data_IF_252239900221
#
_entry.id   IF_252239900221
#
_cell.length_a   1.000
_cell.length_b   1.000
_cell.length_c   1.000
_cell.angle_alpha   90.00
_cell.angle_beta   90.00
_cell.angle_gamma   90.00
#
_symmetry.space_group_name_H-M   'P 1'
#
loop_
_entity.id
_entity.type
_entity.pdbx_description
1 polymer ?
#
# COMPACT_ATOMS: atom_id res chain seq x y z
N UNK A 1 42.51 0.18 -7.19
CA UNK A 1 41.52 0.50 -8.21
C UNK A 1 40.59 -0.66 -8.26
N UNK A 2 41.80 -1.87 -8.21
CA UNK A 2 40.46 -3.13 -8.39
C UNK A 2 39.82 -3.73 -6.93
N UNK A 3 40.36 -3.58 -6.50
CA UNK A 3 39.77 -3.88 -4.83
C UNK A 3 38.36 -2.89 -4.27
N UNK A 4 38.26 -1.35 -4.80
CA UNK A 4 37.65 -1.15 -4.92
C UNK A 4 36.06 -1.11 -5.97
N UNK A 5 36.60 -1.75 -6.71
CA UNK A 5 35.72 -2.85 -7.92
C UNK A 5 35.21 -3.66 -7.28
N UNK A 6 35.61 -4.98 -6.45
CA UNK A 6 35.65 -6.11 -6.29
C UNK A 6 34.33 -5.79 -5.32
N UNK A 7 34.51 -4.57 -3.99
CA UNK A 7 32.97 -4.41 -3.25
C UNK A 7 32.01 -4.32 -3.88
N UNK A 8 31.68 -3.53 -4.94
CA UNK A 8 30.54 -2.99 -5.11
C UNK A 8 29.99 -3.96 -5.92
N UNK A 9 30.45 -5.04 -6.71
CA UNK A 9 29.94 -6.08 -7.14
C UNK A 9 28.92 -6.96 -5.78
N UNK A 10 29.94 -7.09 -4.97
CA UNK A 10 29.13 -8.06 -4.35
C UNK A 10 27.64 -7.27 -3.39
N UNK A 11 28.27 -5.95 -3.38
CA UNK A 11 27.38 -5.57 -2.70
C UNK A 11 26.07 -5.30 -4.10
N UNK A 12 26.01 -4.70 -4.85
CA UNK A 12 24.93 -4.61 -6.34
C UNK A 12 24.22 -6.34 -6.25
N UNK A 13 25.18 -7.72 -6.24
CA UNK A 13 24.45 -8.40 -6.21
C UNK A 13 23.64 -9.01 -4.93
N UNK A 14 24.06 -8.16 -3.88
CA UNK A 14 23.29 -8.41 -2.74
C UNK A 14 21.91 -7.53 -2.30
N UNK A 15 21.84 -6.35 -2.80
CA UNK A 15 20.95 -5.75 -3.56
C UNK A 15 19.67 -6.15 -4.08
N UNK A 16 20.22 -6.67 -5.22
CA UNK A 16 19.17 -7.59 -6.35
C UNK A 16 19.32 -8.61 -5.89
N UNK A 17 19.50 -9.54 -4.77
CA UNK A 17 18.47 -10.79 -4.45
C UNK A 17 17.71 -10.58 -3.54
N UNK A 18 18.01 -9.11 -2.25
CA UNK A 18 17.44 -8.69 -1.34
C UNK A 18 16.35 -7.98 -1.96
N UNK A 19 16.28 -7.68 -3.06
CA UNK A 19 15.15 -6.88 -4.00
C UNK A 19 14.36 -7.96 -4.54
N UNK A 20 14.89 -9.42 -5.05
CA UNK A 20 14.17 -10.11 -5.79
C UNK A 20 13.42 -11.05 -4.66
N UNK A 21 13.92 -11.12 -3.61
CA UNK A 21 13.02 -12.02 -2.31
C UNK A 21 12.33 -11.12 -1.46
N UNK A 22 12.16 -10.13 -1.89
CA UNK A 22 11.16 -9.04 -1.46
C UNK A 22 10.16 -8.73 -2.71
N UNK A 23 10.44 -9.17 -3.68
CA UNK A 23 9.34 -9.36 -4.78
C UNK A 23 8.54 -10.62 -4.83
N UNK A 24 9.37 -11.68 -4.47
CA UNK A 24 8.95 -13.21 -4.49
C UNK A 24 8.01 -13.04 -3.03
N UNK A 25 8.45 -12.68 -1.71
CA UNK A 25 7.22 -12.63 -0.76
C UNK A 25 6.31 -11.49 -0.81
N UNK A 26 6.45 -10.65 -1.78
CA UNK A 26 4.99 -9.59 -2.28
C UNK A 26 4.69 -10.39 -3.09
N UNK A 27 4.78 -11.80 -3.69
CA UNK A 27 3.50 -12.51 -4.66
C UNK A 27 3.05 -13.68 -3.64
N UNK A 28 3.74 -13.17 -2.43
CA UNK A 28 2.23 -14.65 -1.61
C UNK A 28 1.23 -13.62 -1.08
N UNK A 29 0.43 -14.28 -1.13
CA UNK A 29 -1.29 -14.01 -1.04
C UNK A 29 -1.32 -14.10 0.61
N UNK A 30 -1.24 -13.21 1.55
CA UNK A 30 -1.86 -13.39 2.40
C UNK A 30 -3.44 -13.18 3.00
N UNK A 31 -4.05 -13.86 3.84
CA UNK A 31 -5.42 -13.76 4.02
C UNK A 31 -5.60 -13.11 5.72
N UNK A 32 -5.71 -12.32 6.00
CA UNK A 32 -6.13 -11.46 7.28
C UNK A 32 -7.56 -11.70 7.52
N UNK A 33 -8.31 -12.56 8.32
CA UNK A 33 -9.42 -12.30 9.33
C UNK A 33 -9.62 -12.24 10.45
N UNK A 34 -10.20 -11.40 11.21
CA UNK A 34 -10.31 -11.24 12.30
C UNK A 34 -11.99 -11.21 12.65
N UNK A 35 -12.54 -12.05 14.12
CA UNK A 35 -13.46 -11.63 14.66
C UNK A 35 -13.55 -11.18 15.89
N UNK A 36 -14.33 -10.99 16.58
CA UNK A 36 -14.11 -10.84 17.96
C UNK A 36 -13.53 -10.80 19.08
N UNK A 37 -13.65 -12.84 18.79
CA UNK A 37 -13.20 -13.71 20.03
C UNK A 37 -11.47 -14.44 19.50
N UNK A 38 -10.87 -14.47 17.66
CA UNK A 38 -10.36 -14.63 17.37
C UNK A 38 -9.78 -14.03 15.67
N UNK A 39 -8.14 -14.02 15.99
CA UNK A 39 -7.83 -13.40 14.98
C UNK A 39 -7.00 -14.49 13.91
N UNK A 40 -7.33 -14.98 12.99
CA UNK A 40 -6.70 -15.43 11.71
C UNK A 40 -6.01 -15.21 10.74
N UNK A 41 -4.54 -15.63 10.72
CA UNK A 41 -4.32 -15.85 9.74
C UNK A 41 -3.60 -16.77 8.49
N UNK A 42 -3.78 -16.30 7.82
CA UNK A 42 -3.30 -17.87 6.22
C UNK A 42 -2.40 -17.27 5.57
N UNK A 43 -1.68 -17.63 5.02
CA UNK A 43 -0.44 -17.12 3.70
C UNK A 43 -0.74 -18.36 3.07
N UNK A 44 -1.36 -17.92 1.61
CA UNK A 44 -1.91 -18.71 0.41
C UNK A 44 -0.48 -18.94 -0.15
N UNK A 45 0.61 -19.55 -0.05
CA UNK A 45 1.47 -19.76 -0.85
C UNK A 45 1.57 -20.49 -2.27
N UNK A 46 0.32 -20.72 -2.75
CA UNK A 46 -0.26 -21.72 -3.70
C UNK A 46 0.60 -22.48 -4.01
N UNK A 47 0.43 -23.29 -5.14
CA UNK A 47 1.36 -24.48 -5.11
C UNK A 47 2.76 -24.59 -5.39
N UNK A 48 3.44 -23.83 -4.44
CA UNK A 48 4.67 -23.91 -4.39
C UNK A 48 5.45 -24.83 -2.62
N UNK A 49 4.40 -25.65 -2.36
CA UNK A 49 4.75 -26.67 -1.02
C UNK A 49 6.32 -27.14 -0.99
N UNK A 50 6.75 -27.50 -1.75
CA UNK A 50 8.51 -28.07 -1.85
C UNK A 50 9.90 -27.33 -2.07
N UNK A 51 9.54 -25.60 -2.43
CA UNK A 51 10.80 -25.26 -3.03
C UNK A 51 10.77 -23.51 -1.85
N UNK A 52 10.00 -23.49 -1.31
CA UNK A 52 9.84 -21.99 -0.42
C UNK A 52 10.97 -21.68 0.56
N UNK A 53 11.43 -22.67 1.36
CA UNK A 53 12.72 -22.73 2.26
C UNK A 53 13.94 -22.38 1.61
N UNK A 54 14.40 -22.98 0.90
CA UNK A 54 15.24 -22.11 -0.14
C UNK A 54 15.63 -20.78 0.09
N UNK A 55 14.67 -20.22 -0.25
CA UNK A 55 14.55 -18.27 -0.55
C UNK A 55 14.53 -17.51 0.82
N UNK A 56 13.51 -18.66 1.33
CA UNK A 56 13.99 -18.05 2.79
C UNK A 56 15.21 -18.74 3.43
N UNK A 57 15.49 -19.31 3.26
CA UNK A 57 16.93 -19.84 4.42
C UNK A 57 18.08 -18.42 3.73
N UNK A 58 18.28 -18.45 2.44
CA UNK A 58 18.76 -17.79 1.62
C UNK A 58 18.42 -16.37 2.26
N UNK A 59 17.56 -15.44 2.20
CA UNK A 59 17.47 -14.17 2.53
C UNK A 59 17.45 -14.31 4.02
N UNK A 60 17.57 -15.15 4.91
CA UNK A 60 18.07 -14.87 6.36
C UNK A 60 19.26 -15.51 6.75
N UNK A 61 19.81 -15.80 5.79
CA UNK A 61 21.22 -16.18 6.00
C UNK A 61 21.83 -14.73 5.09
N UNK A 62 21.88 -14.17 4.06
CA UNK A 62 22.17 -12.98 3.70
C UNK A 62 21.68 -11.72 4.62
N UNK A 63 20.67 -11.75 5.04
CA UNK A 63 20.31 -10.72 5.87
C UNK A 63 21.53 -10.69 7.65
N UNK A 64 21.79 -11.88 7.98
CA UNK A 64 22.55 -12.14 8.67
C UNK A 64 24.36 -11.59 8.45
N UNK A 65 24.55 -12.10 6.90
CA UNK A 65 25.62 -12.10 6.55
C UNK A 65 25.76 -10.51 6.11
N UNK A 66 24.44 -9.74 6.31
CA UNK A 66 24.96 -8.36 5.94
C UNK A 66 24.87 -7.48 7.36
N UNK A 67 24.09 -7.76 8.29
CA UNK A 67 24.20 -7.22 9.67
C UNK A 67 25.70 -7.66 10.38
N UNK A 68 26.56 -8.83 10.18
CA UNK A 68 27.98 -8.87 10.51
C UNK A 68 28.95 -8.16 9.56
N UNK A 69 28.64 -7.58 8.58
CA UNK A 69 29.49 -6.89 7.75
C UNK A 69 29.29 -5.46 8.41
N UNK A 70 30.11 -4.52 8.73
CA UNK A 70 30.54 -3.73 9.82
C UNK A 70 30.86 -2.41 8.65
N UNK A 71 29.85 -2.29 7.72
CA UNK A 71 30.33 -1.40 6.60
C UNK A 71 29.29 -0.23 7.12
N UNK A 72 30.06 1.14 6.71
CA UNK A 72 29.38 2.72 6.93
C UNK A 72 28.54 3.04 5.44
N UNK A 73 28.69 1.86 4.55
CA UNK A 73 28.27 2.60 2.97
C UNK A 73 26.96 2.23 3.28
N UNK A 74 26.36 3.26 2.04
CA UNK A 74 24.46 3.30 1.60
C UNK A 74 24.30 2.02 1.65
N UNK A 75 24.53 1.47 1.03
CA UNK A 75 24.35 -0.47 0.35
C UNK A 75 24.23 -0.46 1.30
N UNK A 76 25.03 -0.86 2.58
CA UNK A 76 25.00 -2.10 3.78
C UNK A 76 23.70 -1.41 4.49
N UNK A 77 23.26 -0.35 4.70
CA UNK A 77 22.15 0.59 5.63
C UNK A 77 20.86 -0.12 4.62
N UNK A 78 21.07 -0.25 3.19
CA UNK A 78 19.97 -0.78 2.76
C UNK A 78 20.07 -1.90 2.84
N UNK A 79 20.52 -2.97 2.41
CA UNK A 79 20.50 -4.28 3.03
C UNK A 79 20.24 -4.64 4.37
N UNK A 80 20.76 -4.06 5.37
CA UNK A 80 20.07 -4.09 6.84
C UNK A 80 18.64 -3.97 7.10
N UNK A 81 18.34 -2.82 6.70
CA UNK A 81 16.74 -2.75 6.47
C UNK A 81 16.03 -3.41 5.52
N UNK A 82 16.84 -3.75 3.93
CA UNK A 82 15.90 -4.98 3.70
C UNK A 82 15.78 -6.12 4.43
N UNK A 83 16.52 -6.49 5.27
CA UNK A 83 17.03 -7.73 5.92
C UNK A 83 15.76 -8.10 7.32
N UNK A 84 15.82 -6.31 8.08
CA UNK A 84 14.78 -6.19 9.10
C UNK A 84 13.53 -6.14 8.54
N UNK A 85 12.80 -5.96 7.46
CA UNK A 85 11.63 -6.07 6.57
C UNK A 85 11.51 -7.25 6.46
N UNK A 86 12.16 -7.91 5.85
CA UNK A 86 12.17 -9.33 4.92
C UNK A 86 11.83 -10.33 6.68
N UNK A 87 12.70 -10.18 7.66
CA UNK A 87 12.64 -10.54 8.99
C UNK A 87 11.01 -10.38 9.52
N UNK A 88 11.08 -9.17 9.48
CA UNK A 88 9.56 -8.87 10.58
C UNK A 88 8.29 -9.44 9.17
N UNK A 89 8.69 -9.64 8.09
CA UNK A 89 7.50 -10.75 7.23
C UNK A 89 7.40 -11.89 7.57
N UNK A 90 8.25 -12.14 7.86
CA UNK A 90 8.57 -14.01 8.06
C UNK A 90 8.39 -13.63 9.18
N UNK A 91 8.07 -13.22 10.40
CA UNK A 91 7.66 -13.05 11.62
C UNK A 91 6.16 -13.35 11.38
N UNK A 92 5.67 -12.38 10.50
CA UNK A 92 4.82 -12.16 10.68
C UNK A 92 3.63 -13.05 9.79
N UNK A 93 4.27 -14.04 8.92
CA UNK A 93 3.87 -15.45 8.05
C UNK A 93 3.81 -16.31 9.25
N UNK A 94 4.67 -16.36 10.66
CA UNK A 94 4.22 -17.28 11.74
C UNK A 94 2.63 -17.02 12.48
N UNK A 95 2.05 -18.28 12.13
CA UNK A 95 0.33 -18.21 12.82
C UNK A 95 0.68 -17.47 14.29
N UNK A 96 1.96 -18.40 15.44
CA UNK A 96 1.49 -18.10 16.70
C UNK A 96 1.78 -16.69 16.79
N UNK A 97 2.83 -16.11 16.16
CA UNK A 97 2.81 -14.30 15.96
C UNK A 97 1.85 -13.81 15.67
N UNK A 98 1.40 -13.95 14.85
CA UNK A 98 -0.52 -13.66 14.46
C UNK A 98 -1.28 -13.29 15.19
N UNK A 99 -1.37 -15.07 15.41
CA UNK A 99 -2.43 -15.21 17.13
C UNK A 99 -2.50 -14.02 17.73
N UNK A 100 -0.85 -13.75 18.77
CA UNK A 100 -0.74 -13.06 19.65
C UNK A 100 -0.65 -11.56 19.84
N UNK A 101 0.00 -11.07 18.36
CA UNK A 101 0.32 -9.90 17.84
C UNK A 101 -0.72 -9.38 16.72
N UNK A 102 -1.89 -9.32 17.02
CA UNK A 102 -2.96 -8.94 15.93
C UNK A 102 -2.60 -7.84 15.20
N UNK A 103 -1.78 -6.83 15.45
CA UNK A 103 -1.05 -5.22 14.88
C UNK A 103 0.24 -5.64 14.52
N UNK A 104 0.76 -6.69 14.65
CA UNK A 104 2.20 -7.13 14.03
C UNK A 104 1.31 -7.97 12.46
N UNK A 105 0.51 -8.28 12.79
CA UNK A 105 -0.27 -9.35 11.41
C UNK A 105 -0.70 -7.98 10.16
N UNK A 106 -1.25 -6.93 10.82
CA UNK A 106 -1.45 -5.85 9.62
C UNK A 106 -0.55 -5.18 8.86
N UNK A 107 0.43 -5.75 9.70
CA UNK A 107 2.00 -4.87 8.74
C UNK A 107 1.81 -5.58 7.66
N UNK A 108 1.29 -7.03 7.34
CA UNK A 108 1.73 -7.70 6.19
C UNK A 108 0.54 -7.07 4.67
N UNK A 109 -0.71 -6.35 5.18
CA UNK A 109 -1.37 -5.35 3.82
C UNK A 109 0.09 -4.76 2.66
N UNK A 110 -0.32 -5.31 1.38
CA UNK A 110 0.53 -4.83 0.58
C UNK A 110 1.02 -3.09 0.61
N UNK A 111 -0.19 -2.66 1.31
CA UNK A 111 0.19 -1.48 1.48
C UNK A 111 0.91 -0.88 2.62
N UNK A 112 0.93 -1.86 3.38
CA UNK A 112 1.70 -1.39 4.71
C UNK A 112 3.23 -2.21 4.72
N UNK A 113 3.77 -2.99 4.00
CA UNK A 113 4.71 -3.45 3.23
C UNK A 113 6.01 -2.17 2.46
N UNK A 114 4.72 -1.36 2.05
CA UNK A 114 5.67 -0.29 1.59
C UNK A 114 6.29 0.79 2.31
N UNK A 115 4.75 1.47 3.21
CA UNK A 115 5.23 1.76 4.82
C UNK A 115 5.88 1.57 5.78
N UNK A 116 6.07 0.37 5.97
CA UNK A 116 7.01 -0.24 7.04
C UNK A 116 8.66 0.01 5.96
N UNK A 117 9.12 -0.30 5.02
CA UNK A 117 10.01 -0.04 4.08
C UNK A 117 10.62 1.41 4.02
N UNK A 118 9.23 2.28 4.31
CA UNK A 118 9.74 4.03 4.48
C UNK A 118 9.99 4.68 5.62
N UNK A 119 9.37 3.51 6.66
CA UNK A 119 9.42 4.39 8.30
C UNK A 119 10.25 3.84 8.97
N UNK A 120 10.98 2.20 8.61
CA UNK A 120 12.62 1.72 8.44
C UNK A 120 13.60 2.90 8.04
N UNK A 121 13.23 3.13 6.75
CA UNK A 121 14.32 4.47 6.22
C UNK A 121 14.02 5.76 6.62
N UNK A 122 12.84 5.81 7.22
CA UNK A 122 12.82 7.26 8.56
C UNK A 122 12.93 6.57 9.83
N UNK A 123 13.42 5.82 9.83
CA UNK A 123 13.89 5.97 11.80
C UNK A 123 15.21 5.67 12.01
N UNK A 124 15.82 5.10 10.64
CA UNK A 124 17.43 5.04 10.66
C UNK A 124 18.02 6.83 10.36
N UNK A 125 16.98 7.35 9.33
CA UNK A 125 17.68 8.84 8.94
C UNK A 125 17.59 9.86 10.71
N UNK A 126 16.78 9.53 11.43
CA UNK A 126 16.30 10.52 12.53
C UNK A 126 17.84 10.55 13.30
N UNK A 127 18.85 9.60 12.81
CA UNK A 127 20.09 9.78 13.84
C UNK A 127 21.33 10.01 13.25
N UNK A 128 21.05 10.33 11.56
CA UNK A 128 22.18 10.77 10.92
C UNK A 128 21.90 12.49 11.21
N UNK A 129 22.86 13.24 11.70
CA UNK A 129 23.05 14.79 11.51
C UNK A 129 23.78 14.69 10.19
N UNK A 130 22.18 15.24 9.04
CA UNK A 130 22.13 15.48 7.71
C UNK A 130 22.76 17.12 8.04
N UNK A 131 23.64 17.31 7.68
CA UNK A 131 23.76 19.01 6.91
C UNK A 131 22.36 19.86 6.16
N UNK A 132 22.52 20.70 7.25
CA UNK A 132 20.85 21.02 6.49
C UNK A 132 21.17 21.72 5.37
N UNK A 133 20.85 20.79 4.41
CA UNK A 133 20.74 20.76 2.89
C UNK A 133 18.93 20.94 2.74
N UNK A 134 18.79 22.22 3.08
CA UNK A 134 17.06 22.48 3.29
C UNK A 134 16.82 22.44 1.41
N UNK A 135 16.68 21.41 1.13
CA UNK A 135 16.09 21.78 -0.07
C UNK A 135 14.35 21.62 0.21
N UNK A 136 13.43 22.62 0.77
CA UNK A 136 12.33 23.15 0.98
C UNK A 136 11.98 23.37 -0.75
N UNK A 137 10.71 22.76 -1.04
CA UNK A 137 9.78 22.84 -1.79
C UNK A 137 10.22 24.35 -2.59
N UNK A 138 9.97 25.01 -3.75
CA UNK A 138 10.38 26.50 -4.11
C UNK A 138 9.22 27.02 -2.80
N UNK A 139 9.10 28.32 -2.33
CA UNK A 139 8.03 28.60 -1.99
C UNK A 139 6.85 28.96 -3.01
N UNK A 140 6.73 28.85 -4.38
CA UNK A 140 5.64 28.64 -5.28
C UNK A 140 4.86 27.33 -5.81
N UNK A 141 5.47 26.61 -5.21
CA UNK A 141 5.42 24.70 -5.12
C UNK A 141 3.87 24.48 -4.17
N UNK A 142 4.26 25.64 -3.38
CA UNK A 142 3.36 25.43 -1.99
C UNK A 142 1.90 26.06 -2.23
N UNK A 143 1.90 27.13 -3.11
CA UNK A 143 0.15 27.46 -3.94
C UNK A 143 -0.16 26.94 -4.65
N UNK A 144 0.14 26.20 -5.73
CA UNK A 144 -0.12 25.74 -6.56
C UNK A 144 -0.74 24.19 -6.29
N UNK A 145 -0.23 23.26 -5.06
CA UNK A 145 -0.55 22.14 -5.02
C UNK A 145 -2.30 22.09 -4.25
N UNK A 146 -2.47 23.01 -3.61
CA UNK A 146 -3.92 23.19 -3.05
C UNK A 146 -4.68 23.35 -4.26
N UNK A 147 -4.22 24.01 -5.28
CA UNK A 147 -4.97 24.65 -6.50
C UNK A 147 -5.26 23.30 -7.20
N UNK A 148 -3.75 22.86 -7.54
CA UNK A 148 -4.34 21.17 -8.38
C UNK A 148 -5.08 20.49 -7.82
N UNK A 149 -5.05 20.54 -6.50
CA UNK A 149 -5.95 18.96 -5.50
C UNK A 149 -7.76 19.68 -5.94
N UNK A 150 -7.76 21.09 -5.17
CA UNK A 150 -8.86 21.57 -5.81
C UNK A 150 -9.40 21.33 -6.93
N UNK A 151 -8.86 21.63 -8.21
CA UNK A 151 -9.61 21.64 -9.54
C UNK A 151 -9.67 19.96 -9.77
N UNK A 152 -8.39 19.15 -9.49
CA UNK A 152 -8.58 17.77 -10.10
C UNK A 152 -9.75 17.07 -9.07
N UNK A 153 -10.06 17.48 -7.43
CA UNK A 153 -10.49 17.28 -6.83
C UNK A 153 -12.15 17.12 -7.76
N UNK A 154 -11.92 18.50 -8.00
CA UNK A 154 -13.67 19.08 -8.99
C UNK A 154 -14.06 18.06 -9.98
N UNK A 155 -12.41 17.81 -10.96
CA UNK A 155 -13.08 17.01 -11.96
C UNK A 155 -13.02 15.56 -12.02
N UNK A 156 -12.56 14.51 -10.88
CA UNK A 156 -12.72 13.24 -10.49
C UNK A 156 -14.22 13.45 -9.53
N UNK A 157 -14.60 14.03 -9.03
CA UNK A 157 -15.95 14.08 -7.89
C UNK A 157 -17.11 13.99 -9.14
N UNK A 158 -16.70 14.98 -10.34
CA UNK A 158 -17.90 15.35 -11.58
C UNK A 158 -18.01 13.46 -11.99
N UNK A 159 -16.67 12.99 -12.12
CA UNK A 159 -16.59 11.61 -13.28
C UNK A 159 -17.07 10.70 -12.21
N UNK A 160 -16.85 10.56 -11.14
CA UNK A 160 -16.91 9.74 -9.94
C UNK A 160 -19.00 9.61 -10.27
N UNK A 161 -19.37 10.79 -9.82
CA UNK A 161 -21.14 11.04 -9.78
C UNK A 161 -21.44 10.17 -11.40
N UNK A 162 -20.72 10.73 -11.99
CA UNK A 162 -21.31 10.20 -13.62
C UNK A 162 -21.32 8.89 -13.38
N UNK A 163 -20.01 8.10 -12.88
CA UNK A 163 -19.87 6.48 -12.95
C UNK A 163 -20.67 5.80 -12.29
N UNK A 164 -20.56 5.91 -11.16
CA UNK A 164 -21.64 6.00 -10.15
C UNK A 164 -22.63 5.35 -10.59
N UNK A 165 -23.23 6.12 -11.39
CA UNK A 165 -24.61 6.28 -11.93
C UNK A 165 -24.77 5.18 -13.47
N UNK A 166 -23.56 5.30 -14.45
CA UNK A 166 -23.44 4.41 -15.16
C UNK A 166 -23.07 2.96 -15.17
N UNK A 167 -22.28 2.71 -13.82
CA UNK A 167 -21.86 1.70 -13.85
C UNK A 167 -22.40 0.49 -12.27
N UNK A 168 -22.99 -0.52 -12.17
CA UNK A 168 -22.69 -0.82 -11.23
C UNK A 168 -21.27 -1.86 -10.36
N UNK A 169 -21.18 -1.85 -9.02
CA UNK A 169 -20.57 -2.18 -8.42
C UNK A 169 -19.55 -4.06 -9.02
N UNK A 170 -18.81 -4.04 -9.38
CA UNK A 170 -18.40 -5.60 -9.87
C UNK A 170 -16.71 -5.56 -9.59
N UNK A 171 -16.71 -6.99 -9.80
CA UNK A 171 -15.11 -7.62 -9.12
C UNK A 171 -15.00 -7.17 -8.19
N UNK A 172 -13.68 -7.15 -7.70
CA UNK A 172 -13.12 -6.83 -6.48
C UNK A 172 -13.68 -5.84 -5.66
N UNK A 173 -14.34 -4.96 -6.32
CA UNK A 173 -15.12 -3.77 -5.51
C UNK A 173 -16.29 -4.11 -4.66
N UNK A 174 -16.82 -4.97 -5.14
CA UNK A 174 -18.17 -5.72 -4.35
C UNK A 174 -17.53 -6.33 -2.66
N UNK A 175 -16.44 -7.05 -3.00
CA UNK A 175 -15.55 -7.71 -1.94
C UNK A 175 -15.12 -6.54 -0.95
N UNK A 176 -14.21 -5.53 -1.59
CA UNK A 176 -14.31 -4.60 -0.38
C UNK A 176 -15.27 -4.11 0.52
N UNK A 177 -15.93 -3.61 -0.33
CA UNK A 177 -17.44 -2.88 -0.40
C UNK A 177 -18.56 -4.13 1.02
N UNK A 178 -17.88 -5.28 1.05
CA UNK A 178 -18.76 -6.18 1.97
C UNK A 178 -17.75 -6.30 3.03
N UNK A 179 -16.76 -6.30 2.68
CA UNK A 179 -15.59 -6.32 4.39
C UNK A 179 -16.01 -4.85 5.05
N UNK A 180 -15.90 -4.00 4.09
CA UNK A 180 -16.25 -2.53 5.00
C UNK A 180 -17.73 -2.45 5.61
N UNK A 181 -18.51 -3.14 4.92
CA UNK A 181 -20.08 -3.34 5.71
C UNK A 181 -19.97 -4.05 7.14
N UNK A 182 -19.31 -5.56 6.92
CA UNK A 182 -18.96 -6.08 8.17
C UNK A 182 -18.21 -5.25 9.42
N UNK A 183 -17.34 -4.86 8.85
CA UNK A 183 -15.94 -3.91 9.81
C UNK A 183 -17.15 -3.03 10.53
N UNK A 184 -18.14 -2.32 9.71
CA UNK A 184 -18.99 -1.15 10.25
C UNK A 184 -20.29 -1.91 11.12
N UNK A 185 -21.23 -2.84 10.33
CA UNK A 185 -22.03 -3.53 11.37
C UNK A 185 -21.37 -4.41 12.51
N UNK A 186 -20.80 -5.42 12.26
CA UNK A 186 -20.12 -6.54 12.99
C UNK A 186 -19.13 -5.84 13.79
N UNK A 187 -18.18 -5.27 13.83
CA UNK A 187 -16.91 -4.62 14.12
C UNK A 187 -15.77 -5.99 13.77
N UNK A 188 -16.07 -6.54 12.33
CA UNK A 188 -14.58 -7.64 12.09
C UNK A 188 -15.06 -8.11 10.52
N UNK A 189 -14.30 -9.03 10.06
CA UNK A 189 -14.44 -9.04 9.24
C UNK A 189 -14.83 -10.89 8.75
N UNK A 190 -15.28 -11.67 9.43
CA UNK A 190 -16.38 -12.43 9.17
C UNK A 190 -17.36 -12.87 8.21
N UNK A 191 -17.16 -12.80 7.33
CA UNK A 191 -18.69 -12.82 6.45
C UNK A 191 -19.29 -13.72 6.23
N UNK A 192 -19.15 -14.72 7.01
CA UNK A 192 -19.87 -16.06 7.00
C UNK A 192 -21.77 -15.63 7.53
N UNK A 193 -21.75 -14.35 8.36
CA UNK A 193 -23.40 -13.81 8.66
C UNK A 193 -23.67 -12.77 7.59
N UNK A 194 -22.66 -12.45 5.76
CA UNK A 194 -23.25 -11.59 5.63
C UNK A 194 -23.36 -12.44 4.16
N UNK A 195 -23.07 -13.62 4.24
CA UNK A 195 -23.65 -14.45 3.02
C UNK A 195 -25.42 -14.59 2.58
N UNK A 196 -26.34 -13.94 3.66
CA UNK A 196 -27.77 -14.35 3.59
C UNK A 196 -28.35 -13.30 2.74
N UNK A 197 -29.31 -13.62 2.00
CA UNK A 197 -30.18 -13.55 1.26
C UNK A 197 -30.38 -11.84 0.99
N UNK A 198 -30.21 -10.21 0.37
CA UNK A 198 -30.14 -9.14 0.54
C UNK A 198 -29.12 -8.34 1.30
N UNK A 199 -28.27 -9.51 2.47
CA UNK A 199 -27.02 -8.21 2.82
C UNK A 199 -26.49 -7.20 2.26
N UNK A 200 -26.16 -7.74 0.52
CA UNK A 200 -25.32 -6.44 0.04
C UNK A 200 -25.86 -5.36 -0.38
N UNK A 201 -27.46 -5.54 -0.72
CA UNK A 201 -28.42 -4.51 -0.97
C UNK A 201 -28.18 -3.29 -0.62
N UNK A 202 -27.36 -2.98 0.78
CA UNK A 202 -26.79 -1.73 0.97
C UNK A 202 -25.88 -0.81 0.06
N UNK A 203 -25.39 -1.79 -0.92
CA UNK A 203 -24.32 -1.04 -1.76
C UNK A 203 -24.43 -1.80 -3.42
N UNK A 204 -24.93 -2.89 -3.35
CA UNK A 204 -24.65 -3.49 -4.44
C UNK A 204 -26.21 -3.71 -4.89
N UNK A 205 -26.67 -4.03 -5.96
CA UNK A 205 -27.83 -4.21 -6.76
C UNK A 205 -28.38 -5.73 -6.69
N UNK A 206 -27.32 -6.40 -6.75
CA UNK A 206 -27.64 -8.05 -7.12
C UNK A 206 -26.49 -8.30 -6.05
N UNK A 207 -26.76 -9.72 -5.77
CA UNK A 207 -26.29 -10.69 -5.38
C UNK A 207 -24.98 -11.29 -5.94
N UNK A 208 -23.99 -11.09 -5.22
CA UNK A 208 -22.58 -10.83 -5.93
C UNK A 208 -21.59 -11.85 -4.77
N UNK A 209 -21.19 -13.39 -5.62
CA UNK A 209 -20.48 -14.52 -4.72
C UNK A 209 -19.73 -14.19 -3.51
N UNK A 210 -18.99 -14.25 -2.91
CA UNK A 210 -18.05 -14.34 -1.86
C UNK A 210 -16.83 -14.89 -2.54
N UNK A 211 -15.59 -14.12 -2.63
CA UNK A 211 -14.60 -14.94 -3.00
C UNK A 211 -13.80 -14.66 -1.54
N UNK A 212 -14.27 -16.22 -0.99
CA UNK A 212 -13.67 -16.47 0.54
C UNK A 212 -12.24 -17.03 0.28
N UNK A 213 -11.28 -16.61 1.16
CA UNK A 213 -9.85 -17.01 1.75
C UNK A 213 -10.13 -18.68 1.21
N UNK A 214 -9.10 -19.48 0.84
CA UNK A 214 -9.45 -20.82 0.64
C UNK A 214 -8.82 -21.59 2.07
N UNK A 215 -8.29 -20.51 2.68
CA UNK A 215 -7.57 -21.13 4.35
C UNK A 215 -8.72 -20.44 5.53
N UNK A 216 -9.89 -19.75 5.07
CA UNK A 216 -10.50 -19.65 6.24
C UNK A 216 -10.76 -20.78 6.64
N UNK A 217 -11.09 -20.60 8.64
CA UNK A 217 -11.56 -21.72 9.85
C UNK A 217 -12.77 -21.86 8.91
N UNK A 218 -12.64 -22.95 9.87
CA UNK A 218 -14.40 -23.90 9.27
C UNK A 218 -15.22 -23.34 10.25
N UNK A 219 -16.34 -22.37 9.43
CA UNK A 219 -17.80 -22.06 10.41
C UNK A 219 -17.37 -20.76 10.08
N UNK A 220 -16.25 -19.65 9.27
CA UNK A 220 -15.42 -18.34 9.19
C UNK A 220 -15.86 -18.61 8.00
N UNK A 221 -15.52 -17.52 7.15
CA UNK A 221 -15.60 -16.90 6.02
C UNK A 221 -14.88 -15.71 6.09
N UNK A 222 -13.55 -16.00 5.78
CA UNK A 222 -12.68 -14.46 5.78
C UNK A 222 -12.60 -13.97 4.14
N UNK A 223 -12.32 -12.76 3.69
CA UNK A 223 -11.77 -12.19 2.12
C UNK A 223 -10.92 -12.85 1.57
N UNK A 224 -10.72 -13.19 0.40
CA UNK A 224 -9.06 -13.71 -0.53
C UNK A 224 -8.91 -12.22 -0.26
N UNK A 225 -9.33 -10.87 -0.21
CA UNK A 225 -8.93 -9.81 -0.30
C UNK A 225 -8.07 -8.33 0.82
N UNK A 226 -7.00 -8.52 0.65
CA UNK A 226 -6.57 -7.35 1.68
C UNK A 226 -7.49 -6.56 2.48
N UNK A 227 -7.50 -6.57 3.59
CA UNK A 227 -8.28 -5.77 4.57
C UNK A 227 -8.04 -3.97 4.58
N UNK A 228 -6.97 -3.93 3.72
CA UNK A 228 -6.56 -2.64 4.20
C UNK A 228 -7.31 -1.16 3.43
N UNK A 229 -7.78 -1.67 2.17
CA UNK A 229 -8.62 -0.70 1.41
C UNK A 229 -10.05 -0.32 2.84
N UNK A 230 -10.39 -1.64 3.10
CA UNK A 230 -11.79 -1.69 3.40
C UNK A 230 -11.94 -1.13 5.12
N UNK A 231 -10.61 -1.00 5.80
CA UNK A 231 -10.61 0.00 6.76
C UNK A 231 -10.32 1.28 6.60
N UNK A 232 -9.81 1.81 5.65
CA UNK A 232 -9.66 3.08 5.02
C UNK A 232 -11.13 3.31 4.47
N UNK A 233 -12.19 2.70 3.68
CA UNK A 233 -13.38 2.86 3.16
C UNK A 233 -14.15 3.40 4.13
N UNK A 234 -14.21 2.79 5.61
CA UNK A 234 -15.06 2.82 6.89
C UNK A 234 -15.72 4.33 6.89
N UNK A 235 -14.69 5.23 7.42
CA UNK A 235 -15.70 6.29 7.41
C UNK A 235 -16.12 7.11 6.42
N UNK A 236 -15.64 6.88 4.91
CA UNK A 236 -16.68 7.40 3.86
C UNK A 236 -17.45 6.63 3.58
N UNK A 237 -17.90 5.38 3.90
CA UNK A 237 -18.81 4.85 3.57
C UNK A 237 -20.33 4.70 4.67
N UNK A 238 -19.65 4.72 6.06
CA UNK A 238 -20.51 5.03 7.30
C UNK A 238 -21.57 6.61 6.94
N UNK A 239 -20.41 7.45 6.64
CA UNK A 239 -20.80 8.74 6.53
C UNK A 239 -21.88 8.91 5.34
N UNK A 240 -21.72 8.50 4.47
CA UNK A 240 -22.29 8.06 3.10
C UNK A 240 -23.87 7.21 3.48
N UNK A 241 -23.69 6.18 3.94
CA UNK A 241 -24.83 5.62 5.26
C UNK A 241 -25.83 6.45 5.37
N UNK A 242 -25.46 7.27 6.59
CA UNK A 242 -26.07 8.05 7.58
C UNK A 242 -26.45 9.23 6.54
N UNK A 243 -25.87 9.99 5.52
CA UNK A 243 -26.41 11.02 5.16
C UNK A 243 -26.91 10.83 3.63
N UNK A 244 -27.41 9.80 3.23
CA UNK A 244 -27.63 9.75 2.21
C UNK A 244 -28.40 8.03 1.22
N UNK A 245 -28.03 7.52 2.30
CA UNK A 245 -28.28 5.85 2.03
C UNK A 245 -27.23 4.99 0.92
N UNK A 246 -26.09 5.85 0.61
CA UNK A 246 -25.63 5.21 -0.60
C UNK A 246 -24.23 4.97 -0.29
N UNK A 247 -23.84 4.22 0.43
CA UNK A 247 -22.73 4.16 0.82
C UNK A 247 -21.52 3.62 -0.17
N UNK A 248 -21.67 2.96 -1.11
CA UNK A 248 -21.24 2.83 -2.40
C UNK A 248 -20.55 4.22 -2.91
N UNK A 249 -21.11 5.37 -3.21
CA UNK A 249 -20.84 6.34 -3.97
C UNK A 249 -20.09 7.19 -2.58
N UNK A 250 -20.18 6.72 -1.40
CA UNK A 250 -19.15 7.50 0.27
C UNK A 250 -17.83 7.12 -0.78
N UNK A 251 -17.59 5.81 -0.74
CA UNK A 251 -16.52 4.96 -0.52
C UNK A 251 -15.84 5.77 -2.42
N UNK A 252 -16.24 5.68 -3.47
CA UNK A 252 -16.16 6.28 -4.80
C UNK A 252 -15.83 7.83 -4.39
N UNK A 253 -16.48 8.61 -3.62
CA UNK A 253 -15.73 9.85 -3.48
C UNK A 253 -14.50 9.88 -2.81
N UNK A 254 -14.22 8.99 -1.85
CA UNK A 254 -13.00 9.23 -1.28
C UNK A 254 -12.22 8.87 -1.79
N UNK A 255 -12.29 8.00 -2.88
CA UNK A 255 -11.20 7.04 -3.89
C UNK A 255 -10.73 8.56 -5.09
N UNK A 256 -11.85 9.39 -5.87
CA UNK A 256 -11.59 10.26 -6.43
C UNK A 256 -11.03 11.21 -5.22
N UNK A 257 -10.91 11.99 -4.54
CA UNK A 257 -9.70 13.03 -3.28
C UNK A 257 -9.05 12.13 -3.42
N UNK A 258 -8.66 10.95 -2.91
CA UNK A 258 -7.35 10.30 -2.69
C UNK A 258 -6.47 9.98 -4.02
N UNK A 259 -7.41 10.35 -5.55
CA UNK A 259 -6.55 10.42 -6.29
C UNK A 259 -5.93 11.56 -7.00
N UNK A 260 -7.19 13.23 -6.49
CA UNK A 260 -6.52 14.47 -7.20
C UNK A 260 -5.47 14.61 -5.65
N UNK A 261 -5.31 14.02 -4.89
CA UNK A 261 -4.42 13.95 -3.43
C UNK A 261 -3.15 13.36 -4.06
N UNK A 262 -2.98 12.38 -5.03
CA UNK A 262 -1.83 11.62 -5.50
C UNK A 262 -1.54 12.27 -6.58
N UNK A 263 -2.47 12.99 -7.41
CA UNK A 263 -2.15 13.89 -8.65
C UNK A 263 -1.09 15.38 -7.84
N UNK A 264 -1.68 15.82 -6.76
CA UNK A 264 -0.85 17.21 -6.24
C UNK A 264 0.44 17.19 -5.95
N UNK A 265 0.20 15.47 -5.19
CA UNK A 265 1.71 14.80 -4.48
C UNK A 265 2.68 14.58 -5.57
N UNK A 266 2.48 14.33 -7.19
CA UNK A 266 3.10 13.89 -8.01
C UNK A 266 3.62 15.18 -7.98
N UNK A 267 2.95 16.32 -8.67
CA UNK A 267 3.56 17.61 -9.11
C UNK A 267 4.38 17.91 -7.45
N UNK A 268 4.27 17.80 -6.19
CA UNK A 268 4.99 18.39 -5.30
C UNK A 268 6.21 17.65 -5.38
N UNK A 269 6.29 16.23 -5.88
CA UNK A 269 7.17 15.24 -5.84
C UNK A 269 8.48 15.87 -6.67
N UNK A 270 7.70 16.09 -8.39
CA UNK A 270 8.87 16.05 -9.34
C UNK A 270 9.02 17.52 -9.14
N UNK A 271 8.88 18.61 -8.84
CA UNK A 271 9.43 20.07 -7.85
C UNK A 271 10.26 19.73 -7.19
N UNK A 272 9.99 19.25 -5.87
CA UNK A 272 11.53 19.07 -4.88
C UNK A 272 12.67 18.12 -5.09
N UNK A 273 12.25 17.08 -6.61
CA UNK A 273 13.14 16.33 -6.97
C UNK A 273 13.81 17.57 -8.16
N UNK A 274 13.83 18.19 -8.30
CA UNK A 274 14.49 19.88 -9.04
C UNK A 274 14.01 19.66 -10.64
N UNK A 275 13.18 19.08 -11.23
CA UNK A 275 12.37 18.93 -12.34
C UNK A 275 11.86 20.39 -13.06
N UNK A 276 11.80 21.02 -14.11
CA UNK A 276 11.28 21.85 -14.13
C UNK A 276 9.97 22.20 -14.33
N UNK A 277 9.37 23.54 -14.08
CA UNK A 277 8.21 23.79 -13.98
C UNK A 277 7.28 23.27 -15.16
N UNK A 278 7.63 23.22 -16.50
CA UNK A 278 6.52 23.04 -17.64
C UNK A 278 6.84 21.43 -17.87
N UNK A 279 8.12 20.85 -17.47
CA UNK A 279 8.10 19.32 -17.32
C UNK A 279 7.14 18.62 -16.56
N UNK A 280 7.44 19.22 -14.91
CA UNK A 280 6.07 18.48 -14.00
C UNK A 280 4.62 19.23 -14.27
N UNK A 281 4.64 20.12 -14.72
CA UNK A 281 3.17 20.26 -14.84
C UNK A 281 2.39 19.15 -16.72
N UNK A 282 3.34 18.92 -17.44
CA UNK A 282 2.94 18.31 -18.61
C UNK A 282 2.85 16.88 -17.74
N UNK A 283 4.06 16.26 -17.14
CA UNK A 283 4.07 14.85 -16.53
C UNK A 283 2.98 14.56 -15.38
N UNK A 284 2.27 15.54 -14.87
CA UNK A 284 1.61 15.70 -14.04
C UNK A 284 0.09 15.68 -14.53
N UNK A 285 0.05 16.32 -15.49
CA UNK A 285 -1.69 16.37 -16.38
C UNK A 285 -1.75 15.40 -16.98
N UNK A 286 -0.43 14.99 -17.80
CA UNK A 286 -0.58 13.23 -18.65
C UNK A 286 -1.02 12.58 -17.80
N UNK A 287 0.05 12.43 -16.38
CA UNK A 287 -0.38 11.19 -15.40
C UNK A 287 -1.77 11.53 -14.96
N UNK A 288 -2.52 12.89 -14.92
CA UNK A 288 -3.82 12.74 -14.01
C UNK A 288 -4.95 12.30 -15.26
N UNK A 289 -4.49 12.37 -16.66
CA UNK A 289 -5.56 11.75 -17.63
C UNK A 289 -5.42 10.73 -18.49
N UNK A 290 -4.51 9.66 -17.93
CA UNK A 290 -4.21 8.60 -18.42
C UNK A 290 -5.51 7.74 -17.82
N UNK A 291 -5.76 6.77 -18.74
CA UNK A 291 -6.84 5.52 -18.21
C UNK A 291 -5.96 5.38 -17.05
N UNK A 292 -5.21 4.68 -16.57
CA UNK A 292 -4.68 3.78 -15.12
C UNK A 292 -5.02 4.93 -14.09
N UNK A 293 -5.41 6.23 -13.91
CA UNK A 293 -5.61 7.15 -12.47
C UNK A 293 -7.08 7.63 -12.76
N UNK A 294 -7.48 7.67 -14.36
CA UNK A 294 -8.98 8.14 -14.35
C UNK A 294 -9.95 6.91 -14.28
N UNK A 295 -9.78 5.96 -14.35
CA UNK A 295 -10.51 4.50 -14.04
C UNK A 295 -10.57 3.82 -12.89
N UNK A 296 -8.93 4.50 -12.56
CA UNK A 296 -9.13 3.97 -10.32
C UNK A 296 -9.61 4.74 -9.60
N UNK A 297 -9.62 5.89 -10.20
CA UNK A 297 -10.26 7.00 -9.25
C UNK A 297 -11.81 6.98 -8.73
N UNK A 298 -12.29 6.14 -9.61
CA UNK A 298 -13.87 6.17 -8.74
C UNK A 298 -13.83 4.45 -8.89
N UNK A 299 -13.04 3.79 -9.00
CA UNK A 299 -13.39 2.44 -8.20
C UNK A 299 -12.58 1.83 -7.16
N UNK A 300 -13.26 1.47 -6.56
CA UNK A 300 -12.47 0.64 -4.75
C UNK A 300 -11.47 0.04 -5.57
N UNK A 301 -10.52 0.18 -5.47
CA UNK A 301 -9.20 -0.45 -5.86
C UNK A 301 -7.89 -0.27 -4.88
N UNK A 302 -6.55 -0.85 -4.30
CA UNK A 302 -6.22 -0.49 -3.33
C UNK A 302 -4.79 0.80 -4.18
N UNK A 303 -4.75 0.41 -5.61
CA UNK A 303 -3.77 0.92 -6.08
C UNK A 303 -3.36 2.65 -6.06
N UNK A 304 -4.93 3.09 -5.56
CA UNK A 304 -4.60 4.61 -5.43
C UNK A 304 -3.68 4.81 -4.33
N UNK A 305 -4.67 4.28 -3.64
CA UNK A 305 -3.90 4.11 -1.76
C UNK A 305 -2.57 3.62 -1.85
N UNK A 306 -2.20 2.93 -2.39
CA UNK A 306 -0.71 2.54 -2.48
C UNK A 306 0.97 3.89 -3.25
N UNK A 307 -0.21 4.23 -4.56
CA UNK A 307 0.50 5.19 -5.08
C UNK A 307 0.48 6.60 -4.16
N UNK A 308 -0.15 6.96 -3.62
CA UNK A 308 -0.62 8.24 -2.90
C UNK A 308 0.27 7.97 -1.75
N UNK A 309 0.60 6.52 -1.01
CA UNK A 309 1.63 5.92 0.50
C UNK A 309 2.97 6.36 -0.45
N UNK A 310 2.97 5.15 -1.65
CA UNK A 310 4.42 5.72 -2.28
C UNK A 310 4.83 7.17 -2.35
N UNK A 311 4.24 7.97 -3.05
CA UNK A 311 4.48 9.52 -3.31
C UNK A 311 4.58 9.80 -1.76
N UNK A 312 4.00 10.33 -0.96
CA UNK A 312 4.35 10.52 0.01
C UNK A 312 6.05 10.25 0.64
N UNK A 313 6.10 9.06 0.62
CA UNK A 313 7.26 8.43 1.31
C UNK A 313 8.25 8.75 0.35
N UNK A 314 8.49 9.04 -0.95
CA UNK A 314 9.03 9.37 -1.92
C UNK A 314 9.70 10.82 -1.81
N UNK A 315 8.24 11.45 -1.73
CA UNK A 315 8.64 12.79 -0.87
C UNK A 315 9.35 12.65 0.01
N UNK A 316 9.07 12.10 0.97
CA UNK A 316 10.18 12.01 2.56
C UNK A 316 11.63 12.11 2.29
N UNK A 317 11.65 10.89 1.39
CA UNK A 317 13.09 10.75 1.01
C UNK A 317 13.60 11.13 -0.34
N UNK A 318 13.32 12.47 -0.55
CA UNK A 318 13.65 12.73 -1.94
C UNK A 318 14.85 13.30 -1.79
N UNK A 319 16.01 13.47 -0.42
CA UNK A 319 17.11 14.01 -0.59
C UNK A 319 18.13 12.93 -0.62
N UNK A 320 18.16 11.46 -0.66
CA UNK A 320 18.33 10.44 -1.26
C UNK A 320 18.51 11.00 -2.51
N UNK A 321 17.50 11.23 -3.63
CA UNK A 321 17.25 11.13 -4.43
C UNK A 321 18.21 12.40 -5.41
N UNK A 322 18.30 13.41 -4.92
CA UNK A 322 18.87 14.78 -5.13
C UNK A 322 20.88 14.61 -5.11
N UNK A 323 21.46 14.60 -5.73
CA UNK A 323 22.95 14.37 -6.20
C UNK A 323 23.56 15.08 -4.97
N UNK A 324 24.12 15.03 -3.82
CA UNK A 324 24.66 15.92 -2.63
C UNK A 324 26.09 17.02 -4.15
N UNK A 325 25.18 18.07 -4.05
CA UNK A 325 26.11 19.52 -4.76
C UNK A 325 24.81 20.34 -5.72
N UNK A 326 23.68 20.15 -5.36
CA UNK A 326 22.64 21.12 -5.87
C UNK A 326 21.90 21.80 -4.71
#
# INVERSE_FOLDING_TARGET
MKERFQGGLAELALLVILVCAWYALSSCELQIGFSRHVLSMSADLGAWSQGVWVPWALCLTFAFATWLMDTTDLTARWSRLLAILITMRLLSLWQVVGATFPVVAMLWAPEVDWALVLALAWGGVSRIRCGRIAVGPPRRSLTVMPQLFLATSGIYLAYTLYFCQMVMPHGDESQYLRVTQSLIHDGDTDLANNLKRGFTREFHPTESPVEAAPSSPAGKVYSLHPVGLSVALVPAYGLALDLFANPRLGGALFMAILTALAVAATYAFLRRIGFSATTTWITTICAASTPPLLTHSSQMYPDVVGLLIALMCLAALSHWLIPKGR
#
